data_IF_800660467192
#
_entry.id   IF_800660467192
#
_cell.length_a   1.000
_cell.length_b   1.000
_cell.length_c   1.000
_cell.angle_alpha   90.00
_cell.angle_beta   90.00
_cell.angle_gamma   90.00
#
_symmetry.space_group_name_H-M   'P 1'
#
loop_
_entity.id
_entity.type
_entity.pdbx_description
1 polymer ?
#
# COMPACT_ATOMS: atom_id res chain seq x y z
N UNK A 1 -3.93 -10.14 2.79
CA UNK A 1 -2.75 -10.07 3.47
C UNK A 1 -2.38 -11.03 1.72
N UNK A 2 -1.04 -10.00 1.46
CA UNK A 2 -0.73 -10.74 0.47
C UNK A 2 0.94 -10.96 0.95
N UNK A 3 1.29 -12.63 0.50
CA UNK A 3 2.04 -13.16 0.69
C UNK A 3 2.75 -14.44 0.47
N UNK A 4 3.93 -14.44 -0.19
CA UNK A 4 4.68 -15.27 -1.33
C UNK A 4 3.47 -15.66 -2.41
N UNK A 5 3.01 -14.04 -2.78
CA UNK A 5 2.13 -14.14 -3.74
C UNK A 5 1.18 -14.87 -3.69
N UNK A 6 0.54 -15.34 -3.04
CA UNK A 6 -0.71 -15.53 -2.02
C UNK A 6 -1.49 -14.71 -1.83
N UNK A 7 -2.85 -14.31 -2.11
CA UNK A 7 -4.20 -13.70 -0.63
C UNK A 7 -4.82 -14.21 -0.17
N UNK A 8 -4.47 -13.94 1.11
CA UNK A 8 -5.20 -14.22 2.20
C UNK A 8 -6.06 -13.90 2.93
N UNK A 9 -7.64 -13.52 3.22
CA UNK A 9 -8.67 -13.28 4.52
C UNK A 9 -8.11 -13.90 5.72
N UNK A 10 -8.50 -13.32 6.38
CA UNK A 10 -7.86 -13.58 8.01
C UNK A 10 -9.26 -13.25 9.17
N UNK A 11 -10.12 -14.05 8.92
CA UNK A 11 -11.42 -13.84 9.67
C UNK A 11 -11.92 -14.73 10.91
N UNK A 12 -11.81 -14.05 11.81
CA UNK A 12 -12.11 -14.91 13.46
C UNK A 12 -11.27 -16.18 13.88
N UNK A 13 -9.63 -15.82 13.62
CA UNK A 13 -8.91 -16.73 13.39
C UNK A 13 -8.96 -17.54 12.39
N UNK A 14 -9.83 -17.71 11.17
CA UNK A 14 -9.43 -18.71 10.67
C UNK A 14 -8.66 -17.86 9.11
N UNK A 15 -8.00 -18.69 8.51
CA UNK A 15 -6.99 -18.13 6.93
C UNK A 15 -7.57 -18.95 6.01
N UNK A 16 -8.47 -17.89 4.86
CA UNK A 16 -9.03 -18.31 4.16
C UNK A 16 -8.03 -17.93 2.71
N UNK A 17 -7.40 -19.21 2.22
CA UNK A 17 -6.94 -18.39 0.28
C UNK A 17 -7.93 -18.12 -0.05
N UNK A 18 -7.90 -17.13 -0.83
CA UNK A 18 -8.20 -16.51 -2.25
C UNK A 18 -7.39 -16.89 -3.36
N UNK A 19 -7.99 -17.47 -4.16
CA UNK A 19 -7.57 -17.16 -5.41
C UNK A 19 -6.98 -16.04 -6.33
N UNK A 20 -5.92 -16.48 -6.79
CA UNK A 20 -5.29 -14.79 -7.72
C UNK A 20 -6.37 -14.77 -8.64
N UNK A 21 -6.32 -13.58 -9.45
CA UNK A 21 -6.86 -13.31 -11.34
C UNK A 21 -6.09 -14.26 -12.10
N UNK A 22 -6.77 -15.55 -12.48
CA UNK A 22 -6.33 -16.23 -13.63
C UNK A 22 -5.88 -15.38 -14.66
N UNK A 23 -4.71 -15.56 -15.24
CA UNK A 23 -3.93 -14.54 -16.21
C UNK A 23 -3.11 -15.77 -17.10
N UNK A 24 -2.91 -15.48 -19.00
CA UNK A 24 -2.20 -16.37 -19.51
C UNK A 24 -0.99 -16.40 -19.16
N UNK A 25 -0.28 -15.33 -18.57
CA UNK A 25 1.28 -14.74 -18.58
C UNK A 25 1.86 -15.43 -17.21
N UNK A 26 0.90 -15.94 -15.95
CA UNK A 26 1.14 -16.14 -14.46
C UNK A 26 1.97 -15.16 -14.20
N UNK A 27 1.42 -14.17 -14.32
CA UNK A 27 2.11 -12.61 -13.50
C UNK A 27 1.52 -12.57 -12.44
N UNK A 28 2.11 -12.53 -10.98
CA UNK A 28 2.03 -12.36 -9.81
C UNK A 28 1.54 -11.18 -9.35
N UNK A 29 0.81 -10.41 -8.51
CA UNK A 29 0.65 -9.69 -8.06
C UNK A 29 1.73 -9.27 -6.93
N UNK A 30 2.40 -8.05 -6.95
CA UNK A 30 3.49 -7.31 -5.80
C UNK A 30 2.45 -6.32 -5.04
N UNK A 31 1.32 -5.96 -5.53
CA UNK A 31 0.84 -4.80 -4.60
C UNK A 31 -0.77 -4.88 -4.52
N UNK A 32 -1.10 -4.67 -3.04
CA UNK A 32 -2.34 -4.94 -2.70
C UNK A 32 -3.15 -3.33 -1.87
N UNK A 33 -3.52 -3.20 -2.32
CA UNK A 33 -4.68 -1.59 -2.02
C UNK A 33 -6.20 -2.31 -0.98
N UNK A 34 -6.90 -1.34 -0.12
CA UNK A 34 -8.07 -1.52 0.29
C UNK A 34 -8.53 0.03 -0.15
N UNK A 35 -9.59 -0.21 -0.90
CA UNK A 35 -10.75 1.00 -1.19
C UNK A 35 -11.33 1.40 0.19
N UNK A 36 -11.77 2.35 0.55
CA UNK A 36 -12.34 3.13 1.40
C UNK A 36 -13.94 2.55 1.83
N UNK A 37 -14.06 1.82 0.90
CA UNK A 37 -15.77 1.05 0.91
C UNK A 37 -15.42 -0.29 0.77
N UNK A 38 -14.17 -1.22 1.03
CA UNK A 38 -13.42 -2.22 1.42
C UNK A 38 -13.47 -2.97 0.49
N UNK A 39 -13.46 -2.36 -0.67
CA UNK A 39 -12.88 -3.01 -2.17
C UNK A 39 -11.52 -3.49 -1.93
N UNK A 40 -11.18 -4.61 -2.51
CA UNK A 40 -9.83 -5.15 -2.70
C UNK A 40 -9.13 -5.37 -3.93
N UNK A 41 -7.90 -4.76 -4.30
CA UNK A 41 -7.53 -4.29 -5.38
C UNK A 41 -5.83 -4.94 -5.31
N UNK A 42 -5.22 -5.43 -6.74
CA UNK A 42 -4.26 -6.24 -6.64
C UNK A 42 -3.68 -5.26 -8.22
N UNK A 43 -2.31 -5.42 -7.99
CA UNK A 43 -1.50 -4.94 -9.03
C UNK A 43 -0.52 -5.85 -9.40
N UNK A 44 0.28 -5.69 -10.61
CA UNK A 44 1.64 -6.04 -10.74
C UNK A 44 2.17 -6.03 -12.14
N UNK A 45 3.20 -6.16 -12.04
CA UNK A 45 3.93 -6.09 -13.53
C UNK A 45 3.42 -7.29 -14.38
N UNK A 46 3.02 -6.93 -16.04
CA UNK A 46 2.01 -7.96 -16.61
C UNK A 46 0.64 -8.23 -16.22
N UNK A 47 0.55 -8.37 -14.60
CA UNK A 47 -0.86 -8.15 -14.46
C UNK A 47 -2.00 -6.71 -14.76
N UNK A 48 -1.33 -6.03 -14.37
CA UNK A 48 -1.75 -4.51 -14.54
C UNK A 48 -2.93 -4.22 -13.29
N UNK A 49 -4.19 -4.19 -12.99
CA UNK A 49 -4.83 -3.79 -11.61
C UNK A 49 -6.39 -4.64 -11.84
N UNK A 50 -6.15 -4.96 -10.91
CA UNK A 50 -7.51 -6.34 -10.86
C UNK A 50 -8.56 -5.74 -9.45
N UNK A 51 -9.26 -5.68 -9.95
CA UNK A 51 -10.35 -5.97 -8.42
C UNK A 51 -11.15 -7.17 -8.26
N UNK A 52 -11.44 -7.42 -7.06
CA UNK A 52 -11.84 -8.58 -6.13
C UNK A 52 -13.33 -8.24 -6.32
N UNK A 53 -14.90 -9.26 -7.13
CA UNK A 53 -15.52 -8.84 -6.73
C UNK A 53 -15.94 -10.13 -5.46
N UNK A 54 -16.61 -9.72 -4.56
CA UNK A 54 -16.86 -11.04 -3.14
C UNK A 54 -18.37 -11.45 -3.51
N UNK A 55 -19.37 -10.86 -4.47
CA UNK A 55 -20.32 -11.19 -4.60
C UNK A 55 -20.32 -12.64 -5.84
N UNK A 56 -19.54 -12.53 -6.53
CA UNK A 56 -18.94 -13.59 -7.33
C UNK A 56 -17.46 -14.01 -7.41
N UNK A 57 -17.15 -13.89 -6.26
CA UNK A 57 -16.11 -15.02 -6.00
C UNK A 57 -14.79 -14.73 -6.92
N UNK A 58 -14.46 -13.53 -7.28
CA UNK A 58 -13.77 -13.77 -8.71
C UNK A 58 -13.25 -12.32 -9.38
N UNK A 59 -12.12 -12.21 -10.11
CA UNK A 59 -11.82 -11.08 -10.33
C UNK A 59 -11.94 -10.37 -11.66
N UNK A 60 -12.44 -9.06 -11.35
CA UNK A 60 -12.55 -8.11 -12.71
C UNK A 60 -10.62 -7.50 -12.74
N UNK A 61 -10.76 -7.23 -14.45
CA UNK A 61 -9.35 -6.63 -14.68
C UNK A 61 -10.21 -5.05 -15.06
N UNK A 62 -9.03 -4.22 -14.40
CA UNK A 62 -9.66 -2.85 -14.40
C UNK A 62 -8.51 -2.15 -15.53
N UNK A 63 -7.82 -2.58 -17.14
CA UNK A 63 -6.95 -2.47 -17.78
C UNK A 63 -7.17 -1.86 -19.30
N UNK A 64 -8.26 -1.68 -19.38
CA UNK A 64 -8.80 -1.20 -20.39
C UNK A 64 -8.44 0.28 -21.31
N UNK A 65 -7.89 1.32 -20.39
CA UNK A 65 -7.59 2.51 -20.71
C UNK A 65 -6.17 2.32 -20.29
N UNK A 66 -5.29 1.35 -19.39
CA UNK A 66 -4.07 1.69 -19.17
C UNK A 66 -3.17 1.64 -20.26
N UNK A 67 -1.85 2.27 -20.63
CA UNK A 67 -1.11 2.25 -21.78
C UNK A 67 -0.32 1.02 -21.59
N UNK A 68 -0.22 -0.01 -20.47
CA UNK A 68 0.38 -1.11 -20.55
C UNK A 68 0.31 -1.89 -18.93
N UNK A 69 0.39 -3.18 -18.91
CA UNK A 69 -0.06 -3.65 -18.38
C UNK A 69 1.29 -3.63 -16.66
N UNK A 70 2.11 -2.82 -17.26
CA UNK A 70 3.39 -2.77 -16.33
C UNK A 70 3.18 -1.97 -14.65
N UNK A 71 2.26 -2.33 -14.15
CA UNK A 71 2.02 -1.34 -12.84
C UNK A 71 2.75 -2.18 -11.70
N UNK A 72 3.63 -1.20 -11.28
CA UNK A 72 4.20 -1.79 -10.37
C UNK A 72 4.15 -1.65 -8.82
N UNK A 73 2.99 -0.31 -8.48
CA UNK A 73 2.20 -0.23 -7.22
C UNK A 73 1.43 0.47 -7.83
N UNK A 74 0.35 0.42 -6.91
CA UNK A 74 -1.28 0.82 -6.65
C UNK A 74 -1.97 1.49 -5.04
N UNK A 75 -2.48 2.78 -5.53
CA UNK A 75 -3.20 3.11 -4.06
C UNK A 75 -4.39 3.00 -4.29
N UNK A 76 -5.20 2.56 -3.34
CA UNK A 76 -6.63 3.09 -3.36
C UNK A 76 -7.08 4.12 -2.74
N UNK A 77 -7.59 5.26 -2.88
CA UNK A 77 -7.89 6.87 -2.00
C UNK A 77 -8.43 6.19 -0.53
N UNK A 78 -7.81 7.16 -0.02
CA UNK A 78 -8.18 6.63 1.98
C UNK A 78 -9.68 7.07 2.18
N UNK A 79 -10.74 8.07 1.42
CA UNK A 79 -11.99 8.63 1.55
C UNK A 79 -13.02 7.92 0.43
N UNK A 80 -12.42 8.55 -0.69
CA UNK A 80 -12.85 8.30 -2.44
C UNK A 80 -13.00 7.18 -2.76
N UNK A 81 -13.93 6.21 -2.77
CA UNK A 81 -13.80 5.21 -3.17
C UNK A 81 -13.52 4.77 -4.96
N UNK A 82 -13.84 5.76 -5.39
CA UNK A 82 -13.89 5.38 -7.02
C UNK A 82 -12.58 6.11 -7.26
N UNK A 83 -11.61 6.83 -6.32
CA UNK A 83 -10.44 7.07 -7.07
C UNK A 83 -9.26 6.21 -6.60
N UNK A 84 -8.93 5.86 -7.73
CA UNK A 84 -7.58 4.93 -7.62
C UNK A 84 -6.32 5.63 -8.35
N UNK A 85 -5.07 5.13 -8.01
CA UNK A 85 -3.76 5.51 -8.42
C UNK A 85 -2.80 4.70 -8.49
N UNK A 86 -2.30 4.03 -9.81
CA UNK A 86 -1.47 3.47 -10.62
C UNK A 86 0.29 4.16 -10.99
N UNK A 87 1.26 3.04 -10.52
CA UNK A 87 2.43 4.02 -11.05
C UNK A 87 3.09 2.96 -12.13
N UNK A 88 3.39 3.20 -13.22
CA UNK A 88 3.44 2.00 -14.35
C UNK A 88 5.35 2.52 -14.89
N UNK A 89 5.95 2.48 -13.45
CA UNK A 89 7.22 3.04 -13.93
C UNK A 89 7.95 3.99 -14.82
N UNK A 90 8.52 4.03 -15.87
CA UNK A 90 8.82 4.56 -16.56
C UNK A 90 7.89 5.70 -17.42
N UNK A 91 6.42 5.01 -17.37
CA UNK A 91 5.22 5.59 -18.40
C UNK A 91 4.24 6.62 -17.22
N UNK A 92 4.95 6.49 -15.86
CA UNK A 92 4.36 7.30 -14.77
C UNK A 92 3.15 7.11 -13.79
N UNK A 93 2.34 8.26 -13.81
CA UNK A 93 1.52 8.27 -12.46
C UNK A 93 0.33 8.14 -13.46
N UNK A 94 -0.99 7.28 -12.80
CA UNK A 94 -2.43 7.30 -13.47
C UNK A 94 -2.88 7.38 -12.63
N UNK A 95 -4.28 8.11 -12.53
CA UNK A 95 -5.67 7.88 -11.60
C UNK A 95 -7.26 7.75 -12.31
N UNK A 96 -7.53 6.84 -11.51
CA UNK A 96 -8.91 6.68 -12.02
C UNK A 96 -9.45 7.70 -11.01
N UNK A 97 -10.72 8.40 -11.55
CA UNK A 97 -11.84 8.64 -10.57
C UNK A 97 -13.26 8.02 -10.81
N UNK A 98 -13.43 6.49 -11.77
CA UNK A 98 -14.61 6.43 -11.75
C UNK A 98 -13.99 4.47 -11.27
N UNK A 99 -13.41 4.17 -10.56
CA UNK A 99 -13.51 3.29 -10.16
C UNK A 99 -12.72 1.77 -11.11
N UNK A 100 -11.72 2.31 -11.93
CA UNK A 100 -11.00 1.94 -12.91
C UNK A 100 -11.45 1.52 -14.41
N UNK A 101 -12.67 2.13 -14.69
CA UNK A 101 -12.99 2.10 -15.76
C UNK A 101 -12.15 3.15 -16.77
N UNK A 102 -11.53 4.19 -16.38
CA UNK A 102 -10.81 5.33 -17.01
C UNK A 102 -9.70 5.55 -16.28
N UNK A 103 -8.61 5.31 -16.83
CA UNK A 103 -7.17 6.17 -16.27
C UNK A 103 -6.41 7.21 -17.06
N UNK A 104 -6.48 8.06 -16.47
CA UNK A 104 -5.88 9.23 -17.33
C UNK A 104 -4.14 9.34 -16.20
N UNK A 105 -2.85 10.17 -17.38
CA UNK A 105 -1.70 9.77 -16.74
C UNK A 105 -1.93 11.39 -15.84
N UNK A 106 -1.72 11.55 -14.82
CA UNK A 106 -1.66 12.64 -13.68
C UNK A 106 -0.07 13.20 -13.88
N UNK A 107 0.78 12.37 -13.68
CA UNK A 107 2.28 12.67 -12.90
C UNK A 107 3.40 11.66 -13.75
N UNK A 108 4.95 12.12 -13.98
CA UNK A 108 5.65 11.20 -13.71
C UNK A 108 5.83 10.25 -12.90
N UNK A 109 5.93 10.71 -11.67
CA UNK A 109 6.03 9.94 -10.34
C UNK A 109 6.97 10.09 -9.96
N UNK A 110 7.43 9.76 -8.81
CA UNK A 110 8.38 10.13 -8.02
C UNK A 110 9.77 9.41 -8.83
N UNK A 111 11.26 10.33 -8.47
CA UNK A 111 12.13 9.92 -9.58
C UNK A 111 12.87 8.54 -9.14
N UNK A 112 12.75 7.63 -7.99
CA UNK A 112 13.37 6.42 -7.72
C UNK A 112 12.11 5.92 -8.01
N UNK A 113 12.48 4.02 -8.45
CA UNK A 113 11.24 2.94 -8.23
C UNK A 113 10.49 3.21 -7.55
N UNK A 114 9.21 2.75 -7.39
CA UNK A 114 8.20 2.60 -6.00
C UNK A 114 7.88 0.70 -5.82
N UNK A 115 8.34 0.70 -4.62
CA UNK A 115 8.15 -0.34 -4.22
C UNK A 115 6.92 -0.62 -3.36
N UNK A 116 6.45 0.16 -2.65
CA UNK A 116 5.43 0.25 -2.00
C UNK A 116 4.59 1.49 -2.03
N UNK A 117 2.94 1.65 -1.90
CA UNK A 117 2.58 2.74 -2.16
C UNK A 117 1.54 2.90 -1.69
N UNK A 118 0.77 4.11 -1.17
CA UNK A 118 -0.52 4.34 -0.64
C UNK A 118 -0.97 6.19 -0.29
N UNK A 119 -2.20 5.67 -0.52
CA UNK A 119 -3.16 7.52 -0.14
C UNK A 119 -3.16 7.61 1.32
N UNK A 120 -2.90 8.93 1.88
CA UNK A 120 -3.32 9.04 2.93
C UNK A 120 -4.47 10.10 3.32
N UNK A 121 -5.47 10.47 3.83
CA UNK A 121 -6.27 11.36 4.24
C UNK A 121 -5.60 12.70 5.29
N UNK A 122 -4.27 12.54 5.52
CA UNK A 122 -3.59 13.49 5.84
C UNK A 122 -4.12 15.16 5.33
N UNK A 123 -4.04 16.02 6.79
CA UNK A 123 -4.61 17.40 6.35
C UNK A 123 -3.53 18.23 5.44
N UNK A 124 -4.01 19.15 5.04
CA UNK A 124 -3.05 20.65 4.60
C UNK A 124 -2.24 19.94 2.97
N UNK A 125 -3.14 18.65 2.35
CA UNK A 125 -2.85 18.45 0.45
C UNK A 125 -3.36 19.43 -0.06
N UNK A 126 -3.04 20.18 -1.10
CA UNK A 126 -4.25 21.12 -1.97
C UNK A 126 -5.17 20.59 -2.79
N UNK A 127 -5.06 18.80 -2.31
CA UNK A 127 -6.57 18.17 -2.87
C UNK A 127 -7.38 17.79 -2.03
N UNK A 128 -7.22 16.20 -1.39
CA UNK A 128 -7.66 15.33 -0.85
C UNK A 128 -7.15 15.04 0.02
N UNK A 129 -5.45 14.75 0.16
CA UNK A 129 -4.95 14.05 0.61
C UNK A 129 -2.57 13.77 0.69
N UNK A 130 -2.65 12.87 0.91
CA UNK A 130 -1.04 12.58 0.41
C UNK A 130 -1.02 11.53 -0.42
N UNK A 131 -0.21 10.99 -1.15
CA UNK A 131 0.38 10.16 -1.69
C UNK A 131 1.99 9.57 -1.57
N UNK A 132 2.11 8.35 -0.89
CA UNK A 132 3.02 8.56 -0.21
C UNK A 132 3.73 7.48 -1.11
N UNK A 133 5.15 6.79 -1.48
CA UNK A 133 5.77 6.29 -1.89
C UNK A 133 7.04 5.62 -1.29
N UNK A 134 7.08 4.17 -1.06
CA UNK A 134 8.58 3.55 -0.80
C UNK A 134 9.54 2.89 -1.87
N UNK A 135 10.38 3.86 -1.91
CA UNK A 135 11.24 3.56 -2.81
C UNK A 135 12.73 2.86 -2.55
N UNK A 136 13.87 2.41 -3.46
CA UNK A 136 14.93 2.12 -3.32
C UNK A 136 15.63 2.93 -2.70
N UNK A 137 15.28 4.11 -2.01
CA UNK A 137 16.39 4.92 -1.22
C UNK A 137 15.48 5.50 0.07
N UNK A 138 14.49 5.30 -0.01
CA UNK A 138 13.90 6.00 1.29
C UNK A 138 12.27 5.91 0.83
N UNK A 139 11.36 7.16 1.81
CA UNK A 139 10.11 7.42 1.50
C UNK A 139 9.90 8.52 0.71
N UNK A 140 9.33 8.63 -0.45
CA UNK A 140 8.91 9.90 -1.00
C UNK A 140 7.57 10.18 -0.81
N UNK A 141 7.15 11.87 -0.82
CA UNK A 141 5.87 11.79 -0.45
C UNK A 141 5.66 13.47 -1.67
N UNK A 142 4.18 13.19 -2.20
CA UNK A 142 3.48 14.38 -2.83
C UNK A 142 2.28 14.53 -2.44
N UNK A 143 1.63 15.98 -2.41
CA UNK A 143 0.35 15.94 -2.65
C UNK A 143 -0.66 15.45 -3.42
N UNK A 144 -2.11 14.62 -3.47
CA UNK A 144 -2.45 14.68 -4.53
C UNK A 144 -3.13 15.46 -5.99
N UNK A 145 -2.74 16.44 -5.51
CA UNK A 145 -2.99 17.71 -6.85
C UNK A 145 -1.83 17.02 -7.41
N UNK A 146 -0.41 16.08 -7.20
CA UNK A 146 0.73 15.78 -8.16
C UNK A 146 1.34 17.24 -8.42
N UNK A 147 1.24 18.03 -7.52
CA UNK A 147 1.96 19.50 -7.57
C UNK A 147 3.78 19.04 -7.27
N UNK A 148 4.13 18.02 -6.71
CA UNK A 148 5.59 18.05 -6.57
C UNK A 148 5.31 16.87 -5.78
N UNK A 149 6.67 15.97 -5.86
CA UNK A 149 7.48 14.98 -5.18
C UNK A 149 8.62 15.36 -4.58
N UNK A 150 8.86 15.00 -3.35
CA UNK A 150 10.07 15.28 -1.88
C UNK A 150 9.82 13.83 -1.26
N UNK A 151 11.26 14.12 -0.79
CA UNK A 151 11.67 13.31 0.23
C UNK A 151 10.90 13.30 1.78
N UNK A 152 10.20 12.27 1.75
CA UNK A 152 9.49 12.42 3.49
C UNK A 152 10.62 12.42 4.51
N UNK A 153 11.27 13.70 4.41
CA UNK A 153 12.03 13.63 5.49
C UNK A 153 13.24 12.83 5.66
N UNK A 154 14.40 12.65 6.26
CA UNK A 154 15.41 11.73 6.60
C UNK A 154 15.51 10.20 6.52
N UNK A 155 14.71 9.84 6.24
CA UNK A 155 14.79 8.23 6.14
C UNK A 155 15.27 7.58 4.86
N UNK A 156 16.64 6.63 4.93
CA UNK A 156 17.14 6.68 3.86
C UNK A 156 17.34 5.07 3.97
N UNK A 157 17.07 4.33 2.83
CA UNK A 157 17.20 3.00 2.47
C UNK A 157 16.16 2.50 2.05
N UNK A 158 16.14 1.27 1.42
CA UNK A 158 15.35 0.44 0.70
C UNK A 158 14.10 -0.23 1.49
N UNK A 159 12.37 1.13 0.80
CA UNK A 159 11.59 0.89 1.34
C UNK A 159 10.36 -0.80 0.81
N UNK A 160 10.60 -1.71 2.19
CA UNK A 160 9.85 -2.78 1.90
C UNK A 160 8.30 -2.95 1.58
N UNK A 161 8.05 -2.05 3.08
CA UNK A 161 6.35 -1.83 3.30
C UNK A 161 6.47 -0.34 3.84
N UNK A 162 5.08 0.39 3.53
CA UNK A 162 4.56 1.32 3.78
C UNK A 162 2.94 1.11 4.30
N UNK A 163 2.97 1.87 5.35
CA UNK A 163 1.36 2.05 6.11
C UNK A 163 0.96 3.29 6.56
N UNK A 164 0.20 3.71 7.55
CA UNK A 164 -0.42 4.79 7.97
C UNK A 164 -1.59 4.52 8.62
N UNK A 165 -1.88 5.02 9.88
CA UNK A 165 -3.01 5.05 10.89
C UNK A 165 -4.24 5.58 10.41
N UNK A 166 -4.86 5.15 9.95
CA UNK A 166 -6.37 5.87 9.37
C UNK A 166 -7.43 6.50 10.28
N UNK A 167 -6.97 6.74 11.44
CA UNK A 167 -7.30 7.38 13.19
C UNK A 167 -6.99 8.32 13.07
N UNK A 168 -5.34 8.50 12.69
CA UNK A 168 -4.69 9.54 12.56
C UNK A 168 -3.48 9.75 11.83
N UNK A 169 -4.00 10.43 10.39
CA UNK A 169 -3.11 10.20 9.23
C UNK A 169 -2.10 10.47 9.28
N UNK A 170 -1.17 11.37 10.04
CA UNK A 170 -0.05 11.96 10.33
C UNK A 170 0.94 10.55 10.59
N UNK A 171 0.64 9.74 11.20
CA UNK A 171 1.24 8.58 11.67
C UNK A 171 1.21 7.87 11.00
N UNK A 172 2.91 7.91 10.13
CA UNK A 172 3.17 7.32 8.67
C UNK A 172 4.06 5.60 9.36
N UNK A 173 4.41 4.44 8.96
CA UNK A 173 4.84 3.74 9.32
C UNK A 173 5.85 2.68 8.16
N UNK A 174 6.89 2.87 8.23
CA UNK A 174 7.71 2.25 6.57
C UNK A 174 8.83 1.20 7.17
N UNK A 175 8.88 0.37 6.68
CA UNK A 175 9.86 -0.60 6.31
C UNK A 175 11.15 -0.78 6.33
N UNK A 176 11.91 -0.71 6.59
CA UNK A 176 13.51 -0.62 5.66
C UNK A 176 14.61 -1.51 6.24
N UNK A 177 14.93 -2.34 5.26
CA UNK A 177 15.91 -3.52 5.23
C UNK A 177 15.34 -4.31 6.71
N UNK A 178 13.91 -4.57 7.11
CA UNK A 178 13.31 -4.87 7.97
C UNK A 178 12.98 -4.14 9.37
N UNK A 179 13.30 -3.12 9.49
CA UNK A 179 13.69 -2.38 10.87
C UNK A 179 12.25 -1.70 10.57
N UNK A 180 11.26 -1.00 11.46
CA UNK A 180 10.08 -0.76 11.65
C UNK A 180 10.44 0.92 12.20
N UNK A 181 9.96 2.07 11.23
CA UNK A 181 10.02 3.27 11.43
C UNK A 181 8.90 3.86 11.61
N UNK A 182 8.89 4.74 12.52
CA UNK A 182 7.44 5.90 12.37
C UNK A 182 7.58 7.18 12.25
N UNK A 183 7.05 8.21 11.72
CA UNK A 183 6.51 9.47 11.73
C UNK A 183 5.20 9.63 12.16
N UNK A 184 5.30 10.58 13.54
CA UNK A 184 3.84 11.41 13.86
C UNK A 184 3.86 12.83 13.24
N UNK A 185 4.68 13.39 12.23
CA UNK A 185 4.38 14.10 11.43
C UNK A 185 4.69 14.33 9.82
N UNK A 186 3.70 13.36 9.42
CA UNK A 186 3.45 12.75 7.76
C UNK A 186 4.95 12.97 7.29
N UNK A 187 5.76 12.44 7.86
CA UNK A 187 6.73 11.71 7.29
C UNK A 187 7.86 13.13 7.50
N UNK A 188 7.85 14.11 8.11
CA UNK A 188 8.78 14.94 8.47
C UNK A 188 10.15 14.56 9.73
N UNK A 189 10.31 13.39 9.97
CA UNK A 189 10.77 13.23 11.36
C UNK A 189 10.33 11.58 11.45
N UNK A 190 11.75 10.88 11.10
CA UNK A 190 11.13 9.54 11.54
C UNK A 190 12.13 8.73 12.76
N UNK A 191 11.38 8.29 13.70
CA UNK A 191 12.41 7.50 14.55
C UNK A 191 11.80 5.37 14.63
N UNK A 192 13.16 5.05 14.75
CA UNK A 192 12.59 3.53 14.63
C UNK A 192 12.40 3.06 16.05
N UNK A 193 11.40 1.99 15.58
CA UNK A 193 10.60 1.49 16.41
C UNK A 193 10.90 -0.16 16.87
N UNK A 194 11.25 -0.46 17.98
CA UNK A 194 11.68 -2.00 18.47
C UNK A 194 10.91 -2.81 18.07
N UNK A 195 11.00 -3.72 16.90
CA UNK A 195 10.51 -4.93 16.86
C UNK A 195 11.26 -6.30 17.15
N UNK A 196 10.58 -7.16 17.77
CA UNK A 196 10.82 -8.69 18.13
C UNK A 196 12.29 -9.19 17.23
N UNK A 197 11.13 -9.02 15.57
CA UNK A 197 11.85 -9.61 14.34
C UNK A 197 11.87 -8.45 13.41
N UNK A 198 12.16 -8.94 12.13
CA UNK A 198 12.52 -8.00 11.01
C UNK A 198 11.05 -8.05 10.42
N UNK A 199 10.76 -7.04 9.84
CA UNK A 199 9.14 -6.86 9.62
C UNK A 199 9.42 -7.34 8.31
N UNK A 200 8.13 -7.74 7.60
CA UNK A 200 8.06 -8.20 6.22
C UNK A 200 6.57 -7.22 5.33
N UNK A 201 5.94 -6.82 6.29
CA UNK A 201 4.36 -6.15 5.77
C UNK A 201 3.98 -5.59 7.18
N UNK A 202 2.70 -4.50 7.07
CA UNK A 202 2.05 -3.77 7.64
C UNK A 202 0.70 -3.69 7.31
N UNK A 203 -0.40 -3.69 8.26
CA UNK A 203 -1.06 -3.50 8.19
C UNK A 203 -2.57 -2.70 9.32
N UNK A 204 -3.21 -2.02 9.04
CA UNK A 204 -4.12 -1.80 10.25
C UNK A 204 -5.22 -2.49 10.44
N UNK A 205 -5.90 -2.72 11.62
CA UNK A 205 -6.70 -3.03 12.01
C UNK A 205 -7.32 -1.97 13.01
N UNK A 206 -8.65 -2.09 12.61
CA UNK A 206 -9.74 -0.93 13.86
C UNK A 206 -9.54 -1.45 15.22
N UNK A 207 -9.37 -2.46 15.51
CA UNK A 207 -9.42 -2.96 17.14
C UNK A 207 -8.44 -3.42 17.81
N UNK A 208 -6.88 -3.20 16.75
CA UNK A 208 -5.32 -3.79 16.73
C UNK A 208 -4.61 -2.61 17.06
N UNK A 209 -5.00 -1.54 16.30
CA UNK A 209 -3.79 -0.28 15.47
C UNK A 209 -3.40 -1.41 14.44
N UNK A 210 -1.28 -1.21 14.37
CA UNK A 210 -0.85 -1.34 13.79
C UNK A 210 -0.47 -3.11 14.05
N UNK A 211 -0.88 -3.69 13.06
CA UNK A 211 -0.16 -4.87 12.87
C UNK A 211 0.83 -5.40 12.30
N UNK A 212 2.05 -5.88 11.83
CA UNK A 212 3.16 -6.01 11.32
C UNK A 212 3.32 -8.04 11.24
N UNK A 213 3.98 -8.10 10.26
CA UNK A 213 4.30 -9.87 9.74
C UNK A 213 5.23 -9.78 9.77
N UNK A 214 6.10 -10.59 10.28
CA UNK A 214 7.49 -11.19 10.91
C UNK A 214 8.15 -11.75 9.63
N UNK A 215 9.30 -11.74 9.46
CA UNK A 215 10.00 -12.80 8.37
C UNK A 215 10.08 -14.47 9.05
N UNK A 216 9.64 -14.49 10.33
CA UNK A 216 9.52 -16.45 10.73
C UNK A 216 7.69 -16.22 10.39
N UNK A 217 7.23 -15.30 9.87
CA UNK A 217 5.61 -15.61 9.38
C UNK A 217 4.65 -15.21 10.56
N UNK A 218 4.92 -14.82 11.59
CA UNK A 218 4.20 -14.25 12.48
C UNK A 218 3.40 -12.91 12.05
N UNK A 219 2.10 -13.08 13.06
CA UNK A 219 1.52 -11.76 12.99
C UNK A 219 1.55 -10.97 14.58
N UNK A 220 2.26 -10.06 14.77
CA UNK A 220 1.92 -8.94 15.87
C UNK A 220 1.33 -7.93 15.69
N UNK A 221 0.36 -7.53 16.77
CA UNK A 221 -0.41 -6.23 17.36
C UNK A 221 1.24 -5.05 18.15
N UNK A 222 1.08 -4.31 17.83
CA UNK A 222 1.85 -2.44 18.05
C UNK A 222 0.40 -2.41 19.50
N UNK A 223 0.98 -2.77 20.42
CA UNK A 223 0.75 -1.61 21.88
C UNK A 223 1.61 -0.31 22.51
N UNK A 224 1.10 0.03 23.55
CA UNK A 224 1.65 1.18 23.97
C UNK A 224 3.11 1.06 24.59
N UNK A 225 4.30 1.73 24.37
CA UNK A 225 5.32 1.33 24.26
C UNK A 225 6.48 0.29 23.95
N UNK A 226 6.36 0.12 22.82
CA UNK A 226 6.95 -0.69 22.19
C UNK A 226 6.50 -1.94 22.33
N UNK A 227 5.57 -2.40 23.15
CA UNK A 227 5.13 -3.90 23.60
C UNK A 227 4.41 -4.43 22.39
N UNK A 228 4.84 -5.61 21.94
CA UNK A 228 3.70 -6.62 20.78
C UNK A 228 3.36 -7.93 21.51
N UNK A 229 2.18 -8.43 21.02
CA UNK A 229 1.72 -8.86 21.35
C UNK A 229 0.90 -10.13 20.14
N UNK A 230 1.52 -11.12 20.09
CA UNK A 230 0.88 -12.15 19.08
C UNK A 230 -0.45 -11.81 18.64
N UNK A 231 -0.95 -11.38 17.62
CA UNK A 231 -2.44 -11.34 17.14
C UNK A 231 -2.82 -13.22 16.89
N UNK A 232 -3.05 -13.76 17.86
CA UNK A 232 -3.55 -14.92 18.56
C UNK A 232 -4.43 -15.42 17.19
N UNK A 233 -3.95 -16.96 16.58
CA UNK A 233 -4.69 -17.55 16.16
C UNK A 233 -5.93 -18.36 16.52
#
# INVERSE_FOLDING_TARGET
MLRNSGLFVIEGGTTTKVGLPATDQEAQPSSLARGADGSVYLAGPGLGVWRYDSAGDSWQSLNDTLPGLGVTAMAAHATQPETLYAYLGKDGMFRSRDSGAEWVKVDSGPREPVQAFLHSDMPGSMESGWLFAGTIRGVSRSMDCFCFWGDAGDLRGTVSAIGYDPTAPENVYAVIEGQLHHSADGGETWTSLKTPQPVTALAFSPSQGLVVGTANGNLLAGGAADKWTPVHE
#
